data_IF_688556447930
#
_entry.id   IF_688556447930
#
_cell.length_a   1.000
_cell.length_b   1.000
_cell.length_c   1.000
_cell.angle_alpha   90.00
_cell.angle_beta   90.00
_cell.angle_gamma   90.00
#
_symmetry.space_group_name_H-M   'P 1'
#
loop_
_entity.id
_entity.type
_entity.pdbx_description
1 polymer ?
#
# COMPACT_ATOMS: atom_id res chain seq x y z
N UNK A 1 -43.95 10.76 -28.48
CA UNK A 1 -43.69 10.95 -26.79
C UNK A 1 -42.97 10.80 -25.96
N UNK A 2 -42.68 11.16 -24.68
CA UNK A 2 -41.35 11.36 -24.03
C UNK A 2 -40.99 10.60 -22.96
N UNK A 3 -39.77 10.36 -22.67
CA UNK A 3 -39.21 9.39 -21.63
C UNK A 3 -39.19 8.49 -21.19
N UNK A 4 -37.93 7.73 -21.05
CA UNK A 4 -37.15 8.10 -19.84
C UNK A 4 -36.01 7.15 -19.89
N UNK A 5 -35.11 7.46 -20.00
CA UNK A 5 -33.95 7.25 -18.82
C UNK A 5 -33.53 5.89 -18.81
N UNK A 6 -32.47 5.69 -18.40
CA UNK A 6 -31.26 4.94 -17.70
C UNK A 6 -30.17 4.75 -18.02
N UNK A 7 -28.97 5.65 -17.76
CA UNK A 7 -28.61 5.58 -16.64
C UNK A 7 -27.42 4.89 -16.55
N UNK A 8 -25.64 5.37 -16.93
CA UNK A 8 -24.41 4.90 -16.74
C UNK A 8 -24.10 4.30 -15.93
N UNK A 9 -23.88 3.27 -15.56
CA UNK A 9 -23.24 2.35 -14.43
C UNK A 9 -22.54 1.82 -14.93
N UNK A 10 -21.44 2.44 -15.24
CA UNK A 10 -19.85 1.63 -14.96
C UNK A 10 -19.30 1.10 -14.16
N UNK A 11 -19.90 -0.21 -13.82
CA UNK A 11 -19.41 -1.01 -12.31
C UNK A 11 -18.65 -2.24 -12.91
N UNK A 12 -17.77 -2.11 -13.55
CA UNK A 12 -17.08 -3.06 -13.68
C UNK A 12 -15.22 -3.01 -14.16
N UNK A 13 -14.97 -1.91 -13.50
CA UNK A 13 -13.24 -1.12 -13.37
C UNK A 13 -12.71 -0.81 -12.51
N UNK A 14 -12.77 -2.39 -11.36
CA UNK A 14 -11.19 -2.38 -10.48
C UNK A 14 -11.03 -3.41 -9.51
N UNK A 15 -11.14 -4.73 -10.26
CA UNK A 15 -11.48 -5.85 -9.11
C UNK A 15 -10.05 -6.47 -9.87
N UNK A 16 -9.00 -5.39 -10.63
CA UNK A 16 -7.54 -6.67 -10.71
C UNK A 16 -6.38 -5.13 -10.34
N UNK A 17 -6.70 -4.46 -9.79
CA UNK A 17 -5.20 -3.31 -9.26
C UNK A 17 -5.20 -3.91 -7.51
N UNK A 18 -5.35 -4.86 -7.12
CA UNK A 18 -5.70 -4.54 -5.56
C UNK A 18 -4.80 -5.77 -5.02
N UNK A 19 -3.74 -6.64 -5.18
CA UNK A 19 -3.06 -7.72 -4.34
C UNK A 19 -1.63 -7.24 -4.54
N UNK A 20 -0.99 -6.03 -5.10
CA UNK A 20 0.09 -5.77 -5.29
C UNK A 20 1.08 -5.77 -3.68
N UNK A 21 0.17 -5.71 -2.45
CA UNK A 21 0.87 -5.72 -1.50
C UNK A 21 0.59 -6.31 0.01
N UNK A 22 -0.67 -7.42 -0.36
CA UNK A 22 -1.91 -8.65 -0.18
C UNK A 22 -2.51 -7.65 1.05
N UNK A 23 -3.14 -6.50 0.41
CA UNK A 23 -4.06 -5.71 1.15
C UNK A 23 -5.20 -5.52 -0.11
N UNK A 24 -6.06 -6.26 0.24
CA UNK A 24 -7.36 -6.30 -0.36
C UNK A 24 -7.99 -4.96 -0.54
N UNK A 25 -8.74 -4.50 -1.37
CA UNK A 25 -9.05 -3.41 -1.55
C UNK A 25 -10.64 -3.23 -0.77
N UNK A 26 -11.06 -1.87 -0.12
CA UNK A 26 -11.90 -1.58 0.82
C UNK A 26 -12.94 -1.45 -0.21
N UNK A 27 -14.08 -2.54 -0.14
CA UNK A 27 -15.00 -2.02 -0.77
C UNK A 27 -16.00 -0.86 0.12
N UNK A 28 -16.31 0.04 -0.70
CA UNK A 28 -17.35 1.06 0.00
C UNK A 28 -18.69 0.75 0.32
N UNK A 29 -19.42 0.81 1.36
CA UNK A 29 -20.73 0.48 1.53
C UNK A 29 -21.32 1.91 1.08
N UNK A 30 -22.29 2.15 0.17
CA UNK A 30 -23.13 3.25 -0.64
C UNK A 30 -24.34 3.30 0.63
N UNK A 31 -25.22 1.75 0.57
CA UNK A 31 -26.44 1.87 1.61
C UNK A 31 -26.52 0.43 1.99
N UNK A 32 -26.46 0.20 3.51
CA UNK A 32 -26.32 -0.93 4.31
C UNK A 32 -27.41 -2.02 4.52
N UNK A 33 -28.12 -1.50 3.80
CA UNK A 33 -29.52 -2.38 3.80
C UNK A 33 -29.47 -3.17 1.77
N UNK A 34 -28.86 -2.56 1.18
CA UNK A 34 -28.97 -3.22 -0.27
C UNK A 34 -27.33 -3.91 0.11
N UNK A 35 -26.14 -3.77 1.28
CA UNK A 35 -25.18 -4.58 0.98
C UNK A 35 -25.45 -6.18 1.44
N UNK A 36 -26.17 -5.76 3.46
CA UNK A 36 -26.91 -6.59 4.09
C UNK A 36 -27.71 -7.62 3.00
N UNK A 37 -29.08 -7.00 2.05
CA UNK A 37 -29.50 -8.44 1.41
C UNK A 37 -28.96 -8.68 -0.22
N UNK A 38 -28.12 -7.98 -0.71
CA UNK A 38 -26.84 -8.47 -1.22
C UNK A 38 -26.08 -9.64 -0.86
N UNK A 39 -25.42 -9.82 0.72
CA UNK A 39 -24.57 -10.80 1.02
C UNK A 39 -25.04 -11.64 1.46
N UNK A 40 -26.89 -11.59 1.58
CA UNK A 40 -27.73 -12.67 2.47
C UNK A 40 -26.84 -12.91 4.07
N UNK A 41 -26.24 -11.76 4.58
CA UNK A 41 -25.94 -12.42 5.90
C UNK A 41 -26.71 -11.39 6.83
N UNK A 42 -26.77 -12.45 8.05
CA UNK A 42 -27.34 -11.45 9.28
C UNK A 42 -26.67 -10.09 9.97
N UNK A 43 -26.88 -9.22 10.68
CA UNK A 43 -26.72 -8.10 10.88
C UNK A 43 -25.06 -8.04 11.85
N UNK A 44 -25.21 -9.68 12.79
CA UNK A 44 -24.22 -9.92 13.50
C UNK A 44 -23.15 -10.16 12.58
N UNK A 45 -22.87 -11.43 11.69
CA UNK A 45 -21.80 -11.87 11.14
C UNK A 45 -21.68 -10.31 9.99
N UNK A 46 -22.32 -9.76 9.08
CA UNK A 46 -21.51 -8.98 8.65
C UNK A 46 -21.17 -7.83 9.54
N UNK A 47 -21.21 -7.56 10.24
CA UNK A 47 -20.25 -6.58 11.75
C UNK A 47 -19.32 -7.49 11.91
N UNK A 48 -19.14 -8.35 12.45
CA UNK A 48 -18.09 -9.23 12.63
C UNK A 48 -17.30 -9.33 11.34
N UNK A 49 -17.79 -9.38 10.16
CA UNK A 49 -16.89 -9.29 9.21
C UNK A 49 -15.88 -8.04 8.69
N UNK A 50 -16.94 -7.26 9.17
CA UNK A 50 -16.13 -5.93 8.74
C UNK A 50 -15.03 -5.28 10.01
N UNK A 51 -15.59 -6.08 10.97
CA UNK A 51 -14.69 -5.96 12.13
C UNK A 51 -13.57 -6.30 11.74
N UNK A 52 -13.53 -7.79 11.25
CA UNK A 52 -12.20 -8.90 10.73
C UNK A 52 -11.52 -8.42 9.90
N UNK A 53 -12.28 -7.58 8.63
CA UNK A 53 -11.60 -6.99 7.50
C UNK A 53 -10.93 -5.91 8.18
N UNK A 54 -11.19 -4.85 8.88
CA UNK A 54 -10.80 -3.38 9.68
C UNK A 54 -9.73 -3.94 10.67
N UNK A 55 -9.20 -4.97 11.40
CA UNK A 55 -8.82 -5.54 12.10
C UNK A 55 -7.22 -5.90 10.99
N UNK A 56 -7.58 -6.70 9.74
CA UNK A 56 -6.60 -6.84 8.87
C UNK A 56 -5.74 -5.39 8.32
N UNK A 57 -6.61 -4.57 8.18
CA UNK A 57 -5.86 -3.51 7.51
C UNK A 57 -5.05 -2.44 8.47
N UNK A 58 -5.59 -2.62 9.62
CA UNK A 58 -4.49 -1.95 10.96
C UNK A 58 -3.66 -2.91 11.17
N UNK A 59 -3.16 -4.33 10.88
CA UNK A 59 -1.50 -4.92 11.06
C UNK A 59 -1.02 -4.47 9.82
N UNK A 60 -1.92 -4.41 8.77
CA UNK A 60 -1.16 -4.10 7.30
C UNK A 60 -0.50 -2.67 7.58
N UNK A 61 -1.13 -1.59 7.89
CA UNK A 61 -1.01 -0.45 8.43
C UNK A 61 0.45 -0.44 8.87
N UNK A 62 0.40 -0.59 10.45
CA UNK A 62 1.06 -1.34 11.30
C UNK A 62 2.54 -1.57 10.41
N UNK A 63 2.37 -2.71 9.59
CA UNK A 63 3.71 -2.69 9.30
C UNK A 63 4.15 -1.97 8.23
N UNK A 64 3.24 -1.68 7.08
CA UNK A 64 3.59 -0.59 6.80
C UNK A 64 4.76 0.77 6.85
N UNK A 65 4.05 1.20 7.76
CA UNK A 65 4.65 2.06 8.86
C UNK A 65 5.96 1.54 9.53
N UNK A 66 6.10 0.52 10.05
CA UNK A 66 7.52 0.00 10.34
C UNK A 66 8.79 0.23 8.68
N UNK A 67 8.16 -0.66 8.20
CA UNK A 67 8.71 -0.76 6.74
C UNK A 67 9.32 1.03 5.86
N UNK A 68 8.62 1.82 6.76
CA UNK A 68 8.89 3.04 6.35
C UNK A 68 9.64 3.65 7.23
N UNK A 69 9.59 3.41 8.60
CA UNK A 69 10.73 4.18 9.58
C UNK A 69 11.94 3.30 9.20
N UNK A 70 12.17 1.91 8.85
CA UNK A 70 13.47 0.76 8.60
C UNK A 70 13.85 1.69 7.70
N UNK A 71 13.16 1.84 6.32
CA UNK A 71 13.81 2.69 5.50
C UNK A 71 14.45 4.04 5.56
N UNK A 72 13.85 4.95 6.10
CA UNK A 72 14.22 6.18 6.33
C UNK A 72 15.48 6.54 7.59
N UNK A 73 15.69 5.07 8.31
CA UNK A 73 16.52 4.84 9.35
C UNK A 73 17.65 4.76 8.59
N UNK A 74 17.61 3.88 7.24
CA UNK A 74 19.01 3.38 6.21
C UNK A 74 19.07 4.51 5.46
N UNK A 75 18.28 5.64 4.83
CA UNK A 75 18.92 6.81 4.20
C UNK A 75 19.81 7.38 4.24
N UNK A 76 20.50 7.66 5.75
CA UNK A 76 21.12 8.36 6.08
C UNK A 76 22.66 7.65 5.60
N UNK A 77 22.39 6.17 6.08
CA UNK A 77 23.81 5.42 6.49
C UNK A 77 24.23 5.24 4.99
N UNK A 78 22.99 4.87 3.81
CA UNK A 78 23.56 4.64 2.19
C UNK A 78 23.86 6.02 2.17
N UNK A 79 23.59 7.15 2.07
CA UNK A 79 24.44 8.58 2.00
C UNK A 79 25.86 8.72 2.13
N UNK A 80 26.20 8.31 4.06
CA UNK A 80 27.21 8.01 4.06
C UNK A 80 27.65 7.54 3.39
N UNK A 81 27.44 5.74 3.29
CA UNK A 81 28.34 5.11 1.92
C UNK A 81 28.40 5.77 0.94
N UNK A 82 27.69 6.23 0.56
CA UNK A 82 27.94 7.15 -1.36
C UNK A 82 29.41 8.03 -0.91
N UNK A 83 28.76 9.29 0.01
CA UNK A 83 30.36 9.61 0.40
C UNK A 83 31.84 9.16 0.82
N UNK A 84 31.65 8.12 0.94
CA UNK A 84 32.86 7.86 1.75
C UNK A 84 33.53 6.96 0.11
N UNK A 85 32.47 6.40 -1.19
CA UNK A 85 32.91 5.96 -1.78
C UNK A 85 33.83 6.62 -2.74
N UNK A 86 32.68 8.53 -3.03
CA UNK A 86 33.37 9.39 -3.63
C UNK A 86 34.59 9.82 -3.32
N UNK A 87 34.73 10.10 -1.82
CA UNK A 87 35.87 10.68 -1.55
C UNK A 87 37.21 9.59 -1.65
N UNK A 88 36.95 8.39 -1.53
CA UNK A 88 37.85 6.88 -1.73
C UNK A 88 38.28 7.40 -4.00
N UNK A 89 37.24 7.69 -4.54
CA UNK A 89 37.12 8.01 -5.93
C UNK A 89 38.41 8.74 -6.45
N UNK A 90 38.10 10.08 -5.62
CA UNK A 90 38.92 11.46 -5.62
C UNK A 90 39.81 11.44 -5.02
N UNK A 91 40.62 10.45 -3.92
CA UNK A 91 41.97 10.03 -3.97
C UNK A 91 42.72 9.23 -4.68
N UNK A 92 42.02 8.45 -5.46
CA UNK A 92 42.77 7.29 -6.23
C UNK A 92 43.17 8.40 -7.62
N UNK A 93 42.18 9.92 -8.21
CA UNK A 93 42.81 10.44 -9.15
C UNK A 93 43.48 11.27 -8.67
N UNK A 94 44.01 11.89 -7.39
CA UNK A 94 44.75 12.68 -6.74
C UNK A 94 46.63 11.29 -6.52
N UNK A 95 46.27 10.22 -6.73
CA UNK A 95 47.68 9.52 -6.50
C UNK A 95 48.25 9.19 -5.00
N UNK A 96 47.07 9.25 -4.25
CA UNK A 96 47.46 8.89 -2.87
C UNK A 96 46.51 7.55 -2.44
N UNK A 97 47.47 6.53 -2.53
CA UNK A 97 47.74 5.17 -2.20
C UNK A 97 45.91 4.46 -2.65
N UNK A 98 46.26 3.33 -3.70
CA UNK A 98 45.32 1.97 -3.64
C UNK A 98 46.01 0.96 -1.98
N UNK A 99 45.10 1.15 -1.44
CA UNK A 99 45.11 0.30 -0.51
C UNK A 99 44.44 -1.14 -0.72
N UNK A 100 44.61 -1.85 -1.51
CA UNK A 100 43.95 -2.97 -2.13
C UNK A 100 44.62 -3.83 -3.10
N UNK A 101 45.93 -3.44 -3.04
CA UNK A 101 46.70 -5.04 -3.77
C UNK A 101 46.99 -5.99 -2.35
#
# INVERSE_FOLDING_TARGET
MASSSSEAGAAAASASATERRGIPGAQFVEDVETYLNQSGLDVNSALSFLQERLQQYKLVEMKLLAQQRDLQAKIPDIEKCLDVVATLQAKKGTGEVCFLC
#
